data_IF_469865247729
#
_entry.id   IF_469865247729
#
_cell.length_a   1.000
_cell.length_b   1.000
_cell.length_c   1.000
_cell.angle_alpha   90.00
_cell.angle_beta   90.00
_cell.angle_gamma   90.00
#
_symmetry.space_group_name_H-M   'P 1'
#
loop_
_entity.id
_entity.type
_entity.pdbx_description
1 polymer ?
#
# COMPACT_ATOMS: atom_id res chain seq x y z
N UNK A 1 -47.65 -42.92 22.17
CA UNK A 1 -47.16 -44.08 22.03
C UNK A 1 -45.33 -44.32 21.77
N UNK A 2 -44.85 -44.18 23.28
CA UNK A 2 -44.47 -45.39 23.22
C UNK A 2 -43.32 -46.18 22.46
N UNK A 3 -42.06 -46.21 23.37
CA UNK A 3 -41.48 -46.57 24.51
C UNK A 3 -39.84 -46.56 23.94
N UNK A 4 -38.66 -45.74 24.91
CA UNK A 4 -37.87 -46.54 26.29
C UNK A 4 -37.09 -48.16 25.63
N UNK A 5 -36.04 -47.69 25.60
CA UNK A 5 -35.45 -48.62 26.83
C UNK A 5 -33.36 -48.01 26.43
N UNK A 6 -32.99 -47.88 27.00
CA UNK A 6 -32.26 -48.32 28.36
C UNK A 6 -31.58 -49.97 28.60
N UNK A 7 -30.48 -49.74 28.87
CA UNK A 7 -29.16 -50.56 29.95
C UNK A 7 -28.68 -51.73 28.89
N UNK A 8 -27.59 -51.84 29.08
CA UNK A 8 -27.06 -52.07 30.68
C UNK A 8 -25.18 -52.47 30.31
N UNK A 9 -24.35 -51.41 30.80
CA UNK A 9 -23.63 -52.35 32.13
C UNK A 9 -22.99 -53.62 31.99
N UNK A 10 -22.12 -53.37 32.76
CA UNK A 10 -20.97 -54.00 33.14
C UNK A 10 -19.15 -54.29 32.32
N UNK A 11 -18.42 -54.13 32.28
CA UNK A 11 -17.52 -54.44 33.43
C UNK A 11 -16.71 -55.59 33.39
N UNK A 12 -15.23 -55.12 33.58
CA UNK A 12 -14.02 -55.87 34.77
C UNK A 12 -12.80 -55.96 34.38
N UNK A 13 -12.01 -55.10 35.22
CA UNK A 13 -10.88 -55.61 35.52
C UNK A 13 -9.73 -56.04 34.91
N UNK A 14 -8.72 -55.70 34.93
CA UNK A 14 -7.54 -55.74 35.72
C UNK A 14 -6.37 -56.08 34.95
N UNK A 15 -5.38 -55.72 34.88
CA UNK A 15 -3.71 -56.28 35.76
C UNK A 15 -2.63 -55.10 35.03
N UNK A 16 -2.28 -55.03 36.18
CA UNK A 16 -0.86 -53.94 36.55
C UNK A 16 0.23 -55.00 35.01
N UNK A 17 0.96 -53.96 34.46
CA UNK A 17 1.98 -53.99 33.66
C UNK A 17 3.24 -52.49 34.14
N UNK A 18 3.90 -51.87 35.08
CA UNK A 18 5.06 -51.31 34.95
C UNK A 18 5.50 -51.62 33.96
N UNK A 19 5.51 -50.48 33.18
CA UNK A 19 7.08 -50.15 32.40
C UNK A 19 7.16 -48.85 32.81
N UNK A 20 8.54 -49.45 33.06
CA UNK A 20 9.50 -48.16 33.33
C UNK A 20 9.89 -47.43 31.81
N UNK A 21 9.78 -45.92 31.55
CA UNK A 21 9.57 -45.03 30.81
C UNK A 21 11.36 -44.42 31.17
N UNK A 22 12.04 -44.90 30.71
CA UNK A 22 13.29 -44.34 30.82
C UNK A 22 12.72 -42.97 30.06
N UNK A 23 13.54 -41.40 30.91
CA UNK A 23 12.86 -40.19 30.48
C UNK A 23 14.19 -39.41 29.84
N UNK A 24 14.14 -40.36 28.72
CA UNK A 24 15.18 -39.32 27.64
C UNK A 24 15.05 -37.87 27.56
N UNK A 25 15.45 -36.83 28.06
CA UNK A 25 15.30 -35.54 28.39
C UNK A 25 16.11 -35.05 26.77
N UNK A 26 16.07 -35.50 26.23
CA UNK A 26 15.97 -34.96 24.53
C UNK A 26 15.95 -32.78 24.73
N UNK A 27 16.64 -32.46 25.13
CA UNK A 27 16.76 -31.00 25.26
C UNK A 27 16.46 -30.88 23.64
N UNK A 28 15.17 -29.96 23.77
CA UNK A 28 14.52 -29.59 22.32
C UNK A 28 15.39 -28.11 21.93
N UNK A 29 16.55 -27.96 21.37
CA UNK A 29 17.11 -26.72 20.93
C UNK A 29 16.03 -25.95 20.14
N UNK A 30 15.70 -24.95 21.36
CA UNK A 30 15.38 -24.18 20.33
C UNK A 30 15.68 -23.34 19.34
N UNK A 31 15.22 -23.83 17.85
CA UNK A 31 15.23 -23.65 16.58
C UNK A 31 15.53 -21.59 16.88
N UNK A 32 16.37 -20.69 17.05
CA UNK A 32 16.04 -19.70 17.47
C UNK A 32 16.07 -18.86 16.05
N UNK A 33 15.00 -18.23 15.41
CA UNK A 33 14.11 -17.55 14.19
C UNK A 33 15.44 -16.80 13.47
N UNK A 34 15.54 -17.66 12.65
CA UNK A 34 16.60 -16.96 11.22
C UNK A 34 16.70 -15.36 11.34
N UNK A 35 17.57 -14.57 11.49
CA UNK A 35 17.52 -13.30 11.83
C UNK A 35 17.74 -13.17 10.04
N UNK A 36 16.46 -12.83 9.34
CA UNK A 36 16.61 -12.63 7.70
C UNK A 36 18.10 -11.57 7.65
N UNK A 37 18.86 -11.70 6.49
CA UNK A 37 20.03 -10.57 6.44
C UNK A 37 18.97 -9.11 6.09
N UNK A 38 19.36 -8.20 6.74
CA UNK A 38 18.76 -6.60 6.86
C UNK A 38 19.76 -6.33 5.69
N UNK A 39 18.60 -5.95 4.51
CA UNK A 39 19.14 -5.63 3.27
C UNK A 39 20.15 -3.78 3.53
N UNK A 40 21.11 -3.50 3.48
CA UNK A 40 22.05 -2.27 3.38
C UNK A 40 21.40 -1.53 2.34
N UNK A 41 20.74 -0.38 2.80
CA UNK A 41 20.08 0.80 2.02
C UNK A 41 21.21 1.42 1.65
N UNK A 42 21.22 2.10 0.49
CA UNK A 42 22.40 3.27 0.17
C UNK A 42 21.87 4.76 0.73
N UNK A 43 22.50 5.62 1.21
CA UNK A 43 22.63 6.93 1.72
C UNK A 43 21.33 7.18 0.72
N UNK A 44 20.34 8.23 1.64
CA UNK A 44 19.12 9.02 0.84
C UNK A 44 20.33 10.22 -0.23
N UNK A 45 20.88 10.73 0.53
CA UNK A 45 21.64 11.80 -0.50
C UNK A 45 22.87 11.51 -0.73
N UNK A 46 23.13 11.84 -1.80
CA UNK A 46 24.51 11.24 -3.15
C UNK A 46 25.32 12.56 -2.29
N UNK A 47 26.86 11.60 -1.85
CA UNK A 47 27.84 12.80 -1.40
C UNK A 47 28.62 13.41 -2.64
N UNK A 48 28.49 12.48 -3.39
CA UNK A 48 29.25 12.83 -4.29
C UNK A 48 28.29 13.61 -5.70
N UNK A 49 27.17 14.33 -5.56
CA UNK A 49 26.44 15.18 -6.38
C UNK A 49 26.91 16.64 -5.84
N UNK A 50 26.95 17.55 -7.02
CA UNK A 50 27.03 18.85 -7.08
C UNK A 50 26.44 19.59 -6.31
N UNK A 51 26.68 20.93 -5.42
CA UNK A 51 26.06 21.57 -4.30
C UNK A 51 24.34 21.78 -4.51
N UNK A 52 24.01 22.05 -6.36
CA UNK A 52 22.39 21.97 -6.32
C UNK A 52 21.90 20.56 -6.10
N UNK A 53 22.63 19.90 -6.69
CA UNK A 53 21.95 18.85 -6.97
C UNK A 53 21.44 18.31 -5.11
N UNK A 54 22.71 18.84 -4.45
CA UNK A 54 22.49 18.38 -2.85
C UNK A 54 21.68 18.68 -2.21
N UNK A 55 21.33 20.05 -2.76
CA UNK A 55 20.25 21.27 -2.28
C UNK A 55 19.33 21.08 -2.35
N UNK A 56 18.94 20.30 -3.38
CA UNK A 56 17.52 19.93 -4.16
C UNK A 56 17.41 18.52 -3.36
N UNK A 57 18.21 17.86 -3.38
CA UNK A 57 17.82 16.39 -2.59
C UNK A 57 17.83 16.44 -1.36
N UNK A 58 18.13 17.48 -0.59
CA UNK A 58 17.73 18.18 0.49
C UNK A 58 16.38 18.53 0.83
N UNK A 59 15.94 19.49 0.09
CA UNK A 59 14.73 20.05 -0.20
C UNK A 59 13.69 18.87 -0.72
N UNK A 60 13.94 17.81 -1.30
CA UNK A 60 12.91 17.43 -1.68
C UNK A 60 12.85 16.06 -0.75
N UNK A 61 13.72 15.98 0.31
CA UNK A 61 14.07 14.71 1.67
C UNK A 61 12.88 15.48 2.32
N UNK A 62 13.06 16.71 2.84
CA UNK A 62 12.31 17.78 3.44
C UNK A 62 11.06 17.49 3.76
N UNK A 63 10.57 17.87 2.32
CA UNK A 63 9.13 17.95 1.74
C UNK A 63 8.44 17.30 1.62
N UNK A 64 9.06 15.84 1.28
CA UNK A 64 8.67 14.00 1.28
C UNK A 64 7.56 13.94 3.05
N UNK A 65 9.28 14.27 3.81
CA UNK A 65 8.97 13.74 5.19
C UNK A 65 7.31 14.65 5.77
N UNK A 66 7.65 16.23 5.72
CA UNK A 66 6.32 16.93 5.78
C UNK A 66 5.26 16.73 5.00
N UNK A 67 5.30 16.28 4.04
CA UNK A 67 3.90 15.87 3.52
C UNK A 67 3.44 14.69 3.74
N UNK A 68 4.07 14.23 4.48
CA UNK A 68 3.51 12.61 5.46
C UNK A 68 2.81 13.29 6.15
N UNK A 69 3.17 14.21 7.53
CA UNK A 69 2.74 14.42 8.29
C UNK A 69 1.35 16.22 8.30
N UNK A 70 1.66 16.91 7.55
CA UNK A 70 0.56 18.07 7.23
C UNK A 70 -0.31 17.92 6.08
N UNK A 71 -1.31 17.76 6.38
CA UNK A 71 -2.02 17.98 4.75
C UNK A 71 -1.88 19.26 3.72
N UNK A 72 -1.25 20.73 4.90
CA UNK A 72 -1.52 21.70 4.08
C UNK A 72 -0.17 21.31 3.25
N UNK A 73 1.26 20.69 3.96
CA UNK A 73 2.35 20.67 2.76
C UNK A 73 2.00 19.85 2.10
N UNK A 74 1.14 18.79 2.50
CA UNK A 74 0.59 17.67 0.89
C UNK A 74 -0.05 18.03 0.04
N UNK A 75 -1.25 19.52 0.31
CA UNK A 75 -1.16 20.12 -0.88
C UNK A 75 -0.46 21.04 -1.63
N UNK A 76 0.79 21.91 -0.79
CA UNK A 76 1.29 22.45 -1.11
C UNK A 76 2.02 21.87 -2.78
N UNK A 77 2.78 20.59 -1.92
CA UNK A 77 3.72 19.71 -2.91
C UNK A 77 2.61 18.52 -3.93
N UNK A 78 1.60 18.38 -4.10
CA UNK A 78 1.09 18.03 -4.49
C UNK A 78 0.62 19.43 -6.32
N UNK A 79 0.77 20.30 -5.71
CA UNK A 79 0.34 21.30 -6.60
C UNK A 79 1.72 21.40 -7.62
N UNK A 80 2.78 21.59 -7.18
CA UNK A 80 4.62 21.35 -7.81
C UNK A 80 4.61 20.09 -8.38
N UNK A 81 4.54 18.70 -7.67
CA UNK A 81 5.06 17.69 -8.21
C UNK A 81 4.16 16.48 -8.62
N UNK A 82 2.49 16.85 -8.61
CA UNK A 82 1.06 16.32 -8.67
C UNK A 82 0.48 17.32 -9.38
N UNK A 83 0.63 17.88 -10.64
CA UNK A 83 -0.66 19.03 -10.58
C UNK A 83 -1.96 17.84 -11.11
N UNK A 84 -1.93 16.61 -11.66
CA UNK A 84 -3.23 16.43 -11.79
C UNK A 84 -4.04 15.84 -10.34
N UNK A 85 -3.21 15.36 -9.21
CA UNK A 85 -3.94 15.16 -8.01
C UNK A 85 -4.74 16.65 -7.46
N UNK A 86 -3.55 17.56 -7.70
CA UNK A 86 -4.02 19.16 -7.37
C UNK A 86 -5.54 18.88 -7.81
N UNK A 87 -5.06 19.60 -9.46
CA UNK A 87 -6.78 19.85 -9.91
C UNK A 87 -8.09 18.95 -9.89
N UNK A 88 -7.86 17.68 -9.48
CA UNK A 88 -8.37 16.68 -9.03
C UNK A 88 -9.27 16.98 -7.85
N UNK A 89 -8.41 17.34 -7.27
CA UNK A 89 -9.07 18.07 -5.64
C UNK A 89 -8.63 16.63 -4.79
N UNK A 90 -8.54 15.49 -4.96
CA UNK A 90 -8.41 14.49 -4.06
C UNK A 90 -7.76 14.73 -2.90
N UNK A 91 -7.89 13.80 -1.76
CA UNK A 91 -7.66 14.62 -0.33
C UNK A 91 -7.95 13.02 0.19
N UNK A 92 -7.44 12.83 1.53
CA UNK A 92 -7.40 12.12 2.71
C UNK A 92 -8.70 12.09 3.11
N UNK A 93 -9.30 11.16 3.65
CA UNK A 93 -10.40 10.81 4.51
C UNK A 93 -10.37 10.37 5.57
N UNK A 94 -9.36 9.50 5.40
CA UNK A 94 -9.16 8.48 6.84
C UNK A 94 -8.75 9.33 7.85
N UNK A 95 -9.11 8.70 9.47
CA UNK A 95 -8.77 8.85 10.61
C UNK A 95 -8.35 7.95 11.16
N UNK A 96 -7.92 8.30 12.23
CA UNK A 96 -6.88 7.36 12.53
C UNK A 96 -7.22 5.70 13.27
N UNK A 97 -7.33 4.78 12.71
CA UNK A 97 -7.56 3.69 12.45
C UNK A 97 -8.48 3.25 11.86
N UNK A 98 -8.95 3.82 10.89
CA UNK A 98 -9.76 3.35 9.32
C UNK A 98 -9.11 2.95 8.46
N UNK A 99 -9.61 2.11 7.74
CA UNK A 99 -8.95 1.86 6.03
C UNK A 99 -8.52 3.50 5.40
N UNK A 100 -7.36 2.96 4.90
CA UNK A 100 -6.91 3.78 3.91
C UNK A 100 -8.08 4.38 3.56
N UNK A 101 -8.27 5.61 2.86
CA UNK A 101 -9.41 5.86 1.97
C UNK A 101 -8.66 7.66 1.58
N UNK A 102 -9.23 7.83 0.09
CA UNK A 102 -9.29 9.00 -0.25
C UNK A 102 -10.65 9.49 -0.74
N UNK A 103 -10.64 10.74 -1.12
CA UNK A 103 -11.78 11.37 -1.42
C UNK A 103 -11.98 12.18 -3.30
N UNK A 104 -12.42 11.99 -4.07
CA UNK A 104 -12.38 13.27 -5.35
C UNK A 104 -13.64 13.69 -5.39
N UNK A 105 -13.87 15.21 -4.86
CA UNK A 105 -14.73 15.75 -5.22
C UNK A 105 -15.25 15.77 -6.52
N UNK A 106 -16.47 16.17 -6.99
CA UNK A 106 -17.61 16.23 -7.63
C UNK A 106 -17.40 17.60 -7.95
N UNK A 107 -15.91 18.10 -8.77
CA UNK A 107 -16.18 19.08 -9.36
C UNK A 107 -15.89 19.04 -10.80
N UNK A 108 -16.32 20.67 -11.43
CA UNK A 108 -16.16 20.54 -13.03
C UNK A 108 -15.00 19.94 -13.81
N UNK A 109 -13.43 20.00 -13.61
CA UNK A 109 -12.50 19.35 -13.65
C UNK A 109 -12.82 17.86 -13.97
N UNK A 110 -13.28 17.09 -12.96
CA UNK A 110 -13.72 15.79 -12.71
C UNK A 110 -14.92 15.26 -13.54
N UNK A 111 -15.55 15.66 -14.27
CA UNK A 111 -16.81 15.54 -14.61
C UNK A 111 -16.62 15.57 -16.46
N UNK A 112 -17.46 14.41 -16.76
CA UNK A 112 -17.51 14.47 -18.66
C UNK A 112 -19.06 14.74 -18.80
N UNK A 113 -19.41 14.67 -19.82
CA UNK A 113 -19.86 15.33 -21.27
C UNK A 113 -21.72 14.82 -20.31
N UNK A 114 -21.66 13.85 -19.45
CA UNK A 114 -23.07 13.30 -19.19
C UNK A 114 -23.61 14.07 -17.58
N UNK A 115 -22.08 14.74 -17.38
CA UNK A 115 -22.31 14.96 -15.86
C UNK A 115 -22.04 14.35 -14.55
N UNK A 116 -21.42 13.28 -15.06
CA UNK A 116 -21.09 12.30 -14.07
C UNK A 116 -19.34 12.44 -14.12
N UNK A 117 -19.01 11.62 -13.02
CA UNK A 117 -17.46 11.23 -13.43
C UNK A 117 -16.97 10.53 -14.08
N UNK A 118 -16.09 11.46 -15.02
CA UNK A 118 -15.30 11.11 -16.18
C UNK A 118 -14.20 10.26 -15.83
N UNK A 119 -14.41 8.78 -16.59
CA UNK A 119 -13.74 7.89 -16.46
C UNK A 119 -11.97 7.57 -16.54
N UNK A 120 -11.37 8.67 -17.15
CA UNK A 120 -10.21 9.13 -17.07
C UNK A 120 -9.89 9.91 -15.70
N UNK A 121 -10.48 10.89 -15.29
CA UNK A 121 -10.21 11.23 -13.97
C UNK A 121 -10.18 10.13 -12.77
N UNK A 122 -11.76 8.99 -12.90
CA UNK A 122 -11.51 8.63 -11.90
C UNK A 122 -10.12 6.77 -12.27
N UNK A 123 -9.58 6.43 -12.87
CA UNK A 123 -8.64 5.84 -13.55
C UNK A 123 -7.44 6.92 -12.92
N UNK A 124 -7.08 7.89 -13.30
CA UNK A 124 -5.95 8.54 -13.36
C UNK A 124 -5.85 8.64 -11.59
N UNK A 125 -6.58 8.79 -10.77
CA UNK A 125 -6.81 9.06 -9.73
C UNK A 125 -6.98 7.70 -8.19
N UNK A 126 -7.00 6.38 -9.03
CA UNK A 126 -6.71 5.23 -8.78
C UNK A 126 -5.15 5.39 -8.88
N UNK A 127 -4.71 5.93 -9.91
CA UNK A 127 -3.01 5.94 -9.52
C UNK A 127 -2.84 6.76 -8.10
N UNK A 128 -3.10 7.56 -8.16
CA UNK A 128 -3.40 8.75 -6.72
C UNK A 128 -3.31 8.11 -5.57
N UNK A 129 -4.39 7.71 -5.44
CA UNK A 129 -4.78 7.55 -4.38
C UNK A 129 -4.27 5.85 -3.67
N UNK A 130 -3.66 4.83 -4.77
CA UNK A 130 -3.12 3.60 -4.60
C UNK A 130 -1.25 3.91 -4.27
N UNK A 131 -1.36 4.75 -4.89
CA UNK A 131 0.31 5.67 -4.60
C UNK A 131 0.76 6.20 -3.45
N UNK A 132 -0.56 6.92 -2.77
CA UNK A 132 -0.52 7.76 -1.41
C UNK A 132 0.21 6.49 -0.43
N UNK A 133 -1.32 5.05 -0.91
CA UNK A 133 -1.47 4.43 0.19
C UNK A 133 0.15 3.91 0.60
N UNK A 134 1.00 3.00 -0.75
CA UNK A 134 2.43 2.61 -0.65
C UNK A 134 3.16 3.74 0.00
N UNK A 135 3.03 5.20 -0.77
CA UNK A 135 4.47 6.13 -0.19
C UNK A 135 4.28 6.26 1.03
N UNK A 136 2.72 6.33 1.83
CA UNK A 136 2.71 6.72 3.50
C UNK A 136 3.45 5.36 3.99
N UNK A 137 3.27 4.00 3.48
CA UNK A 137 4.28 2.61 3.88
C UNK A 137 5.17 3.30 4.07
N UNK A 138 5.79 2.88 2.75
CA UNK A 138 7.36 2.58 2.15
C UNK A 138 7.89 4.07 3.30
N UNK A 139 7.26 5.14 3.05
CA UNK A 139 8.63 6.61 3.07
C UNK A 139 9.10 7.24 2.22
N UNK A 140 9.54 8.37 2.62
CA UNK A 140 10.42 9.24 1.42
C UNK A 140 11.30 8.42 1.11
N UNK A 141 11.79 7.69 1.15
CA UNK A 141 13.65 7.28 1.12
C UNK A 141 13.16 6.14 -0.44
N UNK A 142 11.84 6.06 -0.48
CA UNK A 142 11.18 5.15 -1.85
C UNK A 142 10.50 6.00 -3.28
N UNK A 143 11.10 5.03 -4.21
CA UNK A 143 10.16 6.14 -5.18
C UNK A 143 9.27 4.76 -5.71
N UNK A 144 7.88 5.20 -5.92
CA UNK A 144 7.12 4.30 -6.21
C UNK A 144 6.33 4.98 -7.53
N UNK A 145 6.59 3.75 -8.24
CA UNK A 145 6.21 3.80 -9.48
C UNK A 145 5.25 3.05 -9.98
N UNK A 146 3.73 3.85 -10.80
CA UNK A 146 3.24 2.34 -11.18
C UNK A 146 3.22 2.06 -12.19
N UNK A 147 3.17 0.42 -12.19
CA UNK A 147 3.77 -0.34 -13.92
C UNK A 147 2.21 -0.81 -14.33
N UNK A 148 1.44 -1.29 -13.67
CA UNK A 148 0.08 -1.66 -14.13
C UNK A 148 -1.01 -1.17 -13.47
N UNK A 149 -1.76 -0.44 -14.20
CA UNK A 149 -3.69 -0.14 -13.52
C UNK A 149 -4.68 -0.24 -14.80
N UNK A 150 -5.50 -1.06 -13.41
CA UNK A 150 -6.69 -1.56 -14.00
C UNK A 150 -7.98 -1.33 -13.19
N UNK A 151 -8.66 -0.95 -14.35
CA UNK A 151 -10.08 -0.30 -13.80
C UNK A 151 -11.05 -0.83 -14.27
N UNK A 152 -12.38 -0.88 -13.61
CA UNK A 152 -13.66 -1.52 -13.51
C UNK A 152 -14.47 -0.88 -13.12
N UNK A 153 -15.24 -0.20 -14.13
CA UNK A 153 -16.45 0.69 -14.07
C UNK A 153 -17.58 -0.39 -14.27
N UNK A 154 -18.52 -0.05 -12.90
CA UNK A 154 -19.82 -0.85 -12.54
C UNK A 154 -20.55 0.18 -12.85
N UNK A 155 -20.36 1.27 -12.69
CA UNK A 155 -22.00 2.25 -12.59
C UNK A 155 -21.10 4.12 -12.69
N UNK A 156 -22.09 5.09 -13.21
CA UNK A 156 -22.03 6.11 -13.09
C UNK A 156 -21.81 6.17 -11.98
N UNK A 157 -20.57 7.49 -11.77
CA UNK A 157 -20.37 7.60 -10.26
C UNK A 157 -21.15 9.62 -10.41
N UNK A 158 -21.70 9.93 -9.53
CA UNK A 158 -22.89 11.01 -9.91
C UNK A 158 -22.45 12.05 -8.79
N UNK A 159 -21.64 11.55 -8.17
CA UNK A 159 -20.90 12.07 -6.66
C UNK A 159 -19.62 12.28 -6.65
N UNK A 160 -19.05 12.69 -5.31
CA UNK A 160 -17.93 12.43 -4.55
C UNK A 160 -17.82 11.46 -4.92
N UNK A 161 -16.05 10.99 -5.50
CA UNK A 161 -15.61 9.07 -5.51
C UNK A 161 -14.99 9.05 -4.16
N UNK A 162 -14.77 8.57 -3.39
CA UNK A 162 -14.18 7.62 -2.12
C UNK A 162 -13.51 6.28 -2.64
N UNK A 163 -12.01 6.42 -2.18
CA UNK A 163 -10.97 5.34 -3.00
C UNK A 163 -10.87 4.55 -1.39
N UNK A 164 -11.56 3.60 -1.20
CA UNK A 164 -11.09 2.72 -0.48
C UNK A 164 -9.16 1.66 -0.65
N UNK A 165 -8.50 1.79 -0.40
CA UNK A 165 -7.30 1.04 -0.72
C UNK A 165 -7.17 -0.15 0.23
N UNK A 166 -7.00 -1.10 -0.18
CA UNK A 166 -6.70 -2.32 0.42
C UNK A 166 -5.07 -3.51 -0.16
N UNK A 167 -4.29 -3.76 0.65
CA UNK A 167 -3.52 -4.36 0.16
C UNK A 167 -3.86 -5.77 -0.80
N UNK A 168 -3.17 -6.36 -1.80
CA UNK A 168 -3.76 -7.38 -2.06
C UNK A 168 -3.39 -8.28 -1.30
N UNK A 169 -3.65 -9.60 -1.60
CA UNK A 169 -3.44 -10.57 -0.72
C UNK A 169 -2.80 -10.71 0.40
N UNK A 170 -3.12 -9.80 0.99
CA UNK A 170 -2.33 -9.49 2.82
C UNK A 170 -0.96 -9.29 2.58
N UNK A 171 -0.17 -8.56 1.66
CA UNK A 171 1.16 -8.13 1.40
C UNK A 171 1.68 -7.52 2.13
N UNK A 172 2.26 -7.99 3.01
CA UNK A 172 3.15 -7.15 4.31
C UNK A 172 4.35 -6.23 3.57
N UNK A 173 3.98 -5.01 3.79
CA UNK A 173 4.82 -3.73 2.45
C UNK A 173 5.90 -3.53 3.83
N UNK A 174 6.53 -3.78 5.01
CA UNK A 174 7.05 -3.97 6.02
C UNK A 174 7.98 -5.18 5.97
N UNK A 175 7.51 -6.04 5.42
CA UNK A 175 8.38 -7.11 5.07
C UNK A 175 9.03 -7.27 4.26
N UNK A 176 8.49 -6.84 3.16
CA UNK A 176 9.14 -6.90 1.97
C UNK A 176 10.26 -5.91 1.71
N UNK A 177 10.31 -4.60 2.23
CA UNK A 177 10.94 -3.40 2.60
C UNK A 177 12.22 -3.58 3.24
N UNK A 178 11.96 -5.13 4.28
CA UNK A 178 13.17 -5.57 5.24
C UNK A 178 13.92 -6.63 4.22
N UNK A 179 13.48 -7.57 3.24
CA UNK A 179 13.92 -8.86 2.82
C UNK A 179 14.73 -8.29 1.26
N UNK A 180 13.80 -7.18 0.71
CA UNK A 180 13.90 -6.68 -0.86
C UNK A 180 14.38 -5.71 -0.88
N UNK A 181 15.22 -4.70 -1.56
CA UNK A 181 16.23 -3.74 -2.09
C UNK A 181 14.56 -3.34 -2.90
N UNK A 182 14.52 -3.99 -3.70
CA UNK A 182 13.38 -3.45 -4.99
C UNK A 182 12.15 -4.47 -5.16
N UNK A 183 11.27 -3.78 -5.02
CA UNK A 183 9.69 -5.29 -4.93
C UNK A 183 8.25 -4.66 -5.79
N UNK A 184 7.43 -5.50 -5.82
CA UNK A 184 6.04 -4.76 -6.71
C UNK A 184 5.29 -4.95 -5.58
N UNK A 185 4.51 -4.12 -5.08
CA UNK A 185 2.89 -4.17 -4.50
C UNK A 185 2.10 -3.98 -5.38
N UNK A 186 0.80 -4.91 -5.13
CA UNK A 186 -0.39 -5.13 -5.70
C UNK A 186 -1.04 -4.46 -4.84
N UNK A 187 -1.60 -3.60 -5.25
CA UNK A 187 -3.36 -2.86 -4.29
C UNK A 187 -4.60 -2.94 -4.78
N UNK A 188 -5.40 -3.47 -4.05
CA UNK A 188 -6.55 -3.03 -4.68
C UNK A 188 -7.59 -2.12 -3.76
N UNK A 189 -8.39 -1.10 -4.67
CA UNK A 189 -8.88 -0.54 -4.41
C UNK A 189 -10.57 -0.51 -5.33
N UNK A 190 -11.58 -0.48 -3.99
CA UNK A 190 -12.89 -0.51 -3.64
C UNK A 190 -13.25 1.65 -4.15
N UNK A 191 -14.49 1.60 -5.17
CA UNK A 191 -14.59 2.98 -5.22
C UNK A 191 -16.03 2.96 -5.10
N UNK A 192 -16.47 3.51 -4.34
CA UNK A 192 -17.45 4.50 -3.76
C UNK A 192 -18.34 5.67 -4.18
N UNK A 193 -19.16 5.83 -4.26
CA UNK A 193 -19.76 7.45 -4.80
C UNK A 193 -20.58 7.39 -2.97
N UNK A 194 -19.97 8.63 -3.15
CA UNK A 194 -19.98 9.44 -1.32
C UNK A 194 -21.76 9.85 -1.13
N UNK A 195 -22.30 9.26 -0.06
CA UNK A 195 -23.72 9.49 -0.15
C UNK A 195 -23.85 11.72 0.40
N UNK A 196 -24.71 11.91 -0.37
CA UNK A 196 -25.32 12.92 -0.26
C UNK A 196 -26.21 13.75 1.18
N UNK A 197 -26.77 12.57 0.78
CA UNK A 197 -28.31 12.46 1.52
C UNK A 197 -28.27 11.41 2.35
N UNK A 198 -28.55 12.07 3.63
CA UNK A 198 -28.68 10.81 5.54
C UNK A 198 -29.34 9.49 5.01
N UNK A 199 -30.17 9.66 3.74
CA UNK A 199 -30.57 8.20 3.64
C UNK A 199 -30.67 7.28 2.60
N UNK A 200 -29.16 7.37 1.94
CA UNK A 200 -28.64 6.77 1.06
C UNK A 200 -27.93 6.29 1.59
N UNK A 201 -27.18 4.68 1.16
CA UNK A 201 -26.17 4.03 1.03
C UNK A 201 -25.05 4.33 0.27
N UNK A 202 -23.90 4.54 0.59
CA UNK A 202 -22.54 4.26 -0.26
C UNK A 202 -22.80 3.31 -1.70
N UNK A 203 -22.76 3.45 -2.24
CA UNK A 203 -22.75 2.50 -3.70
C UNK A 203 -21.19 2.53 -4.23
N UNK A 204 -21.25 1.25 -4.63
CA UNK A 204 -19.86 1.13 -5.12
C UNK A 204 -19.94 0.98 -7.04
N UNK A 205 -19.32 1.89 -7.09
CA UNK A 205 -19.67 2.81 -8.51
C UNK A 205 -18.10 2.23 -9.52
N UNK A 206 -17.12 1.38 -8.80
CA UNK A 206 -16.14 1.03 -9.66
C UNK A 206 -14.97 0.07 -8.55
N UNK A 207 -14.15 -0.67 -9.24
CA UNK A 207 -12.71 -1.38 -8.79
C UNK A 207 -11.92 -1.33 -9.62
N UNK A 208 -10.51 -1.27 -8.81
CA UNK A 208 -8.99 -0.74 -9.53
C UNK A 208 -8.39 -1.87 -9.51
N UNK A 209 -6.92 -2.43 -9.64
CA UNK A 209 -6.16 -3.05 -9.10
C UNK A 209 -4.97 -2.17 -9.88
N UNK A 210 -4.09 -1.74 -8.73
CA UNK A 210 -2.72 -1.20 -9.40
C UNK A 210 -1.47 -2.32 -8.88
N UNK A 211 -0.73 -1.91 -9.84
CA UNK A 211 1.01 -2.76 -9.08
C UNK A 211 1.76 -1.65 -9.47
N UNK A 212 2.19 -1.45 -8.59
CA UNK A 212 3.28 -0.44 -8.13
C UNK A 212 4.87 -1.09 -8.29
N UNK A 213 6.53 -0.54 -8.77
CA UNK A 213 7.26 -0.76 -8.23
C UNK A 213 7.77 0.17 -7.72
N UNK A 214 8.40 -0.24 -6.14
CA UNK A 214 8.94 0.73 -5.04
C UNK A 214 10.30 0.10 -5.30
N UNK A 215 10.99 0.86 -5.15
CA UNK A 215 12.90 0.76 -5.36
C UNK A 215 13.45 2.10 -4.33
N UNK A 216 14.69 1.94 -3.48
CA UNK A 216 15.57 3.13 -3.38
C UNK A 216 15.84 4.35 -4.08
N UNK A 217 15.64 5.63 -3.65
CA UNK A 217 15.61 6.75 -3.93
C UNK A 217 17.33 6.91 -5.00
N UNK A 218 18.25 6.15 -3.63
CA UNK A 218 19.64 6.55 -3.83
C UNK A 218 19.74 6.11 -5.34
N UNK A 219 19.52 4.29 -5.83
CA UNK A 219 19.28 3.31 -6.78
C UNK A 219 19.05 3.81 -7.71
N UNK A 220 17.60 4.71 -7.94
CA UNK A 220 17.58 5.53 -9.04
C UNK A 220 18.50 6.55 -10.01
N UNK A 221 19.15 7.08 -8.82
CA UNK A 221 20.31 8.21 -9.15
C UNK A 221 21.33 7.81 -9.64
N UNK A 222 21.82 6.54 -8.83
CA UNK A 222 23.04 5.30 -9.32
C UNK A 222 22.26 5.13 -10.69
N UNK A 223 21.64 4.49 -11.39
CA UNK A 223 21.57 3.89 -12.29
C UNK A 223 20.99 5.38 -13.60
N UNK A 224 20.51 6.59 -13.11
CA UNK A 224 20.63 7.94 -14.28
C UNK A 224 21.85 8.01 -14.54
N UNK A 225 22.96 8.61 -13.34
CA UNK A 225 24.56 8.33 -13.25
C UNK A 225 24.77 7.53 -14.45
N UNK A 226 24.68 6.42 -14.13
CA UNK A 226 25.39 5.17 -15.10
C UNK A 226 25.11 5.41 -16.96
N UNK A 227 23.71 6.22 -16.76
CA UNK A 227 23.00 5.81 -17.71
C UNK A 227 23.71 7.11 -18.71
N UNK A 228 24.13 8.56 -18.05
CA UNK A 228 24.75 9.49 -18.35
C UNK A 228 26.04 9.26 -18.72
N UNK A 229 26.80 8.27 -18.19
CA UNK A 229 28.15 8.40 -18.39
C UNK A 229 28.21 7.83 -19.73
N UNK A 230 27.40 6.42 -19.87
CA UNK A 230 27.18 5.94 -21.35
C UNK A 230 27.43 6.83 -22.31
N UNK A 231 26.31 7.76 -22.07
CA UNK A 231 25.58 8.58 -23.43
C UNK A 231 26.88 9.62 -23.45
N UNK A 232 27.91 9.62 -22.96
CA UNK A 232 29.30 10.47 -23.10
C UNK A 232 30.02 9.78 -23.55
N UNK A 233 29.91 8.69 -23.31
CA UNK A 233 31.68 8.03 -23.50
C UNK A 233 30.96 6.99 -25.08
N UNK A 234 29.80 7.14 -25.80
CA UNK A 234 29.32 6.83 -26.70
C UNK A 234 29.66 7.90 -28.18
N UNK A 235 29.79 9.10 -27.34
CA UNK A 235 30.22 10.37 -28.44
C UNK A 235 31.16 10.82 -28.55
#
# INVERSE_FOLDING_TARGET
MSTTNANMMQSSQGMDAEATLEHDAAAGQAVQPERLPTVQRPPTIDPDAGWWDRLYQRIEAKCSKLSVKNNFWHRMMARIFLPLAWRSGIKFRSKAGDPFQMVVPFRRFNKNWYNAMAGAAMLANSEVAGGSYIFQSVGADYTVVCKKLEYKFLRPCLGPAIYQVDPADGTDIEELKRTKLEFNVTVNMTIFQAVVHKDEKERRVGKSTATFHVAPKAKLRERKRKAKERSLEGK
#
